data_IF_137815038750
#
_entry.id   IF_137815038750
#
_cell.length_a   1.000
_cell.length_b   1.000
_cell.length_c   1.000
_cell.angle_alpha   90.00
_cell.angle_beta   90.00
_cell.angle_gamma   90.00
#
_symmetry.space_group_name_H-M   'P 1'
#
loop_
_entity.id
_entity.type
_entity.pdbx_description
1 polymer ?
#
# COMPACT_ATOMS: atom_id res chain seq x y z
N UNK A 1 31.24 8.84 0.78
CA UNK A 1 29.49 9.56 0.43
C UNK A 1 29.36 9.73 -0.65
N UNK A 2 28.05 9.51 -1.15
CA UNK A 2 27.75 9.88 -1.92
C UNK A 2 26.30 11.16 -2.17
N UNK A 3 26.21 11.80 -3.49
CA UNK A 3 25.15 12.90 -3.13
C UNK A 3 24.10 11.75 -3.31
N UNK A 4 22.72 12.50 -2.97
CA UNK A 4 21.55 12.05 -3.06
C UNK A 4 21.02 12.18 -4.11
N UNK A 5 21.42 13.45 -5.17
CA UNK A 5 20.81 13.72 -6.30
C UNK A 5 21.41 12.40 -7.68
N UNK A 6 22.89 12.18 -7.23
CA UNK A 6 23.72 11.02 -7.91
C UNK A 6 22.59 9.93 -8.21
N UNK A 7 22.23 8.94 -6.72
CA UNK A 7 21.66 8.06 -6.94
C UNK A 7 20.31 8.44 -7.14
N UNK A 8 19.49 9.25 -7.31
CA UNK A 8 18.07 9.45 -7.58
C UNK A 8 18.14 9.44 -9.07
N UNK A 9 19.07 10.43 -9.56
CA UNK A 9 19.06 10.90 -11.24
C UNK A 9 19.29 9.23 -11.87
N UNK A 10 20.03 8.65 -11.51
CA UNK A 10 20.17 7.04 -11.97
C UNK A 10 19.22 6.45 -11.41
N UNK A 11 18.87 6.01 -10.65
CA UNK A 11 17.67 5.47 -10.30
C UNK A 11 16.33 5.66 -11.80
N UNK A 12 16.40 6.92 -11.43
CA UNK A 12 15.01 7.79 -12.17
C UNK A 12 15.24 7.57 -13.78
N UNK A 13 16.25 7.39 -13.87
CA UNK A 13 16.80 6.81 -15.57
C UNK A 13 16.41 5.43 -15.91
N UNK A 14 16.72 4.67 -14.73
CA UNK A 14 16.31 3.18 -14.73
C UNK A 14 14.88 3.08 -14.26
N UNK A 15 13.82 4.09 -14.30
CA UNK A 15 12.62 4.14 -14.41
C UNK A 15 11.87 3.89 -12.74
N UNK A 16 13.22 4.27 -11.65
CA UNK A 16 11.95 4.32 -10.03
C UNK A 16 11.63 5.81 -10.18
N UNK A 17 10.65 6.07 -10.05
CA UNK A 17 9.66 7.25 -9.78
C UNK A 17 8.55 7.24 -8.78
N UNK A 18 8.74 6.37 -7.93
CA UNK A 18 7.85 6.63 -6.83
C UNK A 18 8.21 6.12 -5.43
N UNK A 19 8.84 6.64 -4.13
CA UNK A 19 9.43 6.45 -2.83
C UNK A 19 8.40 6.68 -2.47
N UNK A 20 8.04 5.44 -1.20
CA UNK A 20 7.57 5.67 -0.13
C UNK A 20 8.87 5.54 1.22
N UNK A 21 8.27 6.00 2.51
CA UNK A 21 8.89 5.80 3.61
C UNK A 21 8.75 6.01 4.55
N UNK A 22 9.47 6.19 5.71
CA UNK A 22 9.16 6.51 7.27
C UNK A 22 10.49 6.94 7.78
N UNK A 23 10.78 8.31 8.25
CA UNK A 23 11.78 8.91 8.04
C UNK A 23 12.42 8.37 8.94
N UNK A 24 14.17 8.38 8.79
CA UNK A 24 15.41 7.89 10.08
C UNK A 24 16.26 9.15 10.14
N UNK A 25 17.18 9.38 11.11
CA UNK A 25 18.11 9.96 11.23
C UNK A 25 19.40 9.66 9.91
N UNK A 26 19.80 8.01 9.64
CA UNK A 26 20.66 8.14 8.57
C UNK A 26 20.09 8.42 7.31
N UNK A 27 18.99 8.45 7.08
CA UNK A 27 17.98 8.50 5.77
C UNK A 27 17.76 9.62 5.24
N UNK A 28 17.55 10.60 6.58
CA UNK A 28 17.24 12.29 6.23
C UNK A 28 17.88 12.75 5.24
N UNK A 29 19.13 12.83 4.69
CA UNK A 29 19.38 13.67 3.89
C UNK A 29 19.25 13.59 2.02
N UNK A 30 18.95 11.81 2.38
CA UNK A 30 18.27 11.54 0.78
C UNK A 30 16.89 11.70 0.80
N UNK A 31 16.31 10.91 1.74
CA UNK A 31 14.70 11.70 2.10
C UNK A 31 14.42 13.11 1.38
N UNK A 32 15.02 14.06 2.27
CA UNK A 32 15.21 15.12 2.07
C UNK A 32 15.28 15.80 0.56
N UNK A 33 16.34 15.26 -0.14
CA UNK A 33 16.68 15.13 -1.57
C UNK A 33 15.81 14.41 -2.35
N UNK A 34 14.61 13.59 -1.96
CA UNK A 34 13.36 13.00 -2.38
C UNK A 34 12.60 13.78 -2.33
N UNK A 35 12.08 14.47 -1.52
CA UNK A 35 11.03 15.26 -1.32
C UNK A 35 10.90 16.77 -1.59
N UNK A 36 12.19 17.42 -2.10
CA UNK A 36 12.40 18.61 -2.93
C UNK A 36 12.42 18.14 -3.97
N UNK A 37 12.53 16.90 -4.58
CA UNK A 37 12.86 16.62 -6.42
C UNK A 37 11.63 16.71 -6.87
N UNK A 38 11.72 17.67 -8.21
CA UNK A 38 10.18 17.77 -8.85
C UNK A 38 9.93 16.74 -9.72
N UNK A 39 10.48 16.11 -9.68
CA UNK A 39 10.33 14.42 -10.80
C UNK A 39 10.04 13.18 -10.15
N UNK A 40 10.16 13.31 -8.92
CA UNK A 40 9.72 11.93 -8.06
C UNK A 40 8.81 12.14 -7.03
N UNK A 41 7.72 11.11 -7.42
CA UNK A 41 6.67 11.22 -6.44
C UNK A 41 6.79 10.69 -5.19
N UNK A 42 7.19 11.63 -3.93
CA UNK A 42 7.38 10.71 -2.77
C UNK A 42 5.88 11.00 -1.79
N UNK A 43 5.92 10.02 -1.19
CA UNK A 43 4.98 9.30 -0.04
C UNK A 43 5.07 9.13 1.13
N UNK A 44 5.08 10.08 2.15
CA UNK A 44 5.25 10.06 3.57
C UNK A 44 4.72 8.53 4.43
N UNK A 45 4.86 7.35 4.85
CA UNK A 45 3.70 6.68 4.89
C UNK A 45 4.03 6.78 6.12
N UNK A 46 2.88 5.83 6.88
CA UNK A 46 2.35 6.63 8.11
C UNK A 46 3.17 5.23 8.91
N UNK A 47 3.70 4.10 8.46
CA UNK A 47 4.55 3.17 8.74
C UNK A 47 5.23 2.78 7.58
N UNK A 48 6.00 1.43 8.35
CA UNK A 48 6.82 0.92 7.46
C UNK A 48 5.87 -0.21 6.10
N UNK A 49 5.37 -1.14 6.99
CA UNK A 49 4.71 -1.89 6.38
C UNK A 49 3.52 -1.72 5.11
N UNK A 50 3.01 -0.15 5.26
CA UNK A 50 2.48 0.62 4.35
C UNK A 50 3.25 1.16 3.24
N UNK A 51 4.42 1.84 3.57
CA UNK A 51 5.68 2.12 3.22
C UNK A 51 5.53 0.90 1.58
N UNK A 52 5.98 -0.53 2.03
CA UNK A 52 5.96 -1.61 1.29
C UNK A 52 4.77 -1.67 -0.02
N UNK A 53 3.45 -1.67 0.57
CA UNK A 53 2.23 -1.39 0.07
C UNK A 53 1.72 -0.60 -0.74
N UNK A 54 2.54 0.87 -0.81
CA UNK A 54 2.07 1.52 -1.83
C UNK A 54 3.08 1.11 -2.79
N UNK A 55 4.87 0.92 -2.67
CA UNK A 55 5.32 0.76 -3.46
C UNK A 55 5.11 -0.46 -4.08
N UNK A 56 3.99 -1.35 -3.83
CA UNK A 56 3.29 -2.62 -4.53
C UNK A 56 2.53 -2.18 -5.21
N UNK A 57 2.04 -1.41 -5.22
CA UNK A 57 0.44 -0.71 -5.89
C UNK A 57 1.02 0.18 -6.94
N UNK A 58 2.30 0.90 -6.98
CA UNK A 58 3.07 1.43 -7.94
C UNK A 58 3.80 1.02 -8.78
N UNK A 59 4.49 -0.20 -8.53
CA UNK A 59 5.06 -1.26 -9.15
C UNK A 59 3.84 -2.28 -10.47
N UNK A 60 2.97 -2.61 -9.74
CA UNK A 60 1.55 -3.05 -10.47
C UNK A 60 1.02 -1.77 -10.81
N UNK A 61 1.20 -0.80 -11.30
CA UNK A 61 0.49 0.17 -12.23
C UNK A 61 2.00 0.43 -13.41
N UNK A 62 2.41 -0.14 -13.12
CA UNK A 62 3.93 0.10 -14.31
C UNK A 62 5.20 1.00 -14.13
N UNK A 63 5.05 1.05 -12.65
CA UNK A 63 5.77 2.47 -12.08
C UNK A 63 7.46 1.79 -11.44
N UNK A 64 8.52 1.87 -11.37
CA UNK A 64 9.40 1.00 -10.28
C UNK A 64 9.28 2.02 -9.25
N UNK A 65 9.33 1.25 -8.10
CA UNK A 65 9.50 1.75 -6.52
C UNK A 65 10.28 1.19 -5.45
N UNK A 66 10.32 2.59 -4.92
CA UNK A 66 11.33 2.60 -3.15
C UNK A 66 10.52 2.49 -2.10
N UNK A 67 10.40 1.51 -1.44
CA UNK A 67 10.42 1.94 0.24
C UNK A 67 11.70 1.56 0.68
N UNK A 68 11.78 3.09 1.83
CA UNK A 68 12.89 3.28 2.38
C UNK A 68 12.13 3.64 4.04
N UNK A 69 13.15 3.02 4.81
CA UNK A 69 13.00 3.10 6.37
C UNK A 69 14.19 2.22 6.87
N UNK A 70 14.13 2.60 8.46
CA UNK A 70 14.87 2.34 9.47
C UNK A 70 14.75 0.42 9.29
N UNK A 71 15.82 0.12 9.10
CA UNK A 71 16.30 -1.29 10.06
C UNK A 71 15.12 -2.27 10.86
N UNK A 72 14.72 -1.39 12.03
CA UNK A 72 13.73 -1.61 12.94
C UNK A 72 12.22 -2.09 12.13
N UNK A 73 11.75 -1.09 11.41
CA UNK A 73 11.14 -1.22 10.72
C UNK A 73 10.43 -2.41 9.51
N UNK A 74 11.62 -3.24 9.39
CA UNK A 74 11.61 -4.51 8.71
C UNK A 74 10.16 -5.04 9.53
N UNK A 75 10.49 -5.23 10.69
CA UNK A 75 9.70 -6.01 12.32
C UNK A 75 8.29 -5.70 11.73
N UNK A 76 7.45 -4.11 11.34
CA UNK A 76 6.39 -4.03 10.72
C UNK A 76 6.14 -4.38 9.12
N UNK A 77 7.52 -4.55 8.42
CA UNK A 77 7.26 -4.53 7.31
C UNK A 77 7.33 -6.30 6.88
N UNK A 78 7.56 -6.93 7.66
CA UNK A 78 7.54 -8.57 7.52
C UNK A 78 6.54 -9.36 7.08
N UNK A 79 5.23 -8.73 7.54
CA UNK A 79 3.85 -9.35 6.96
C UNK A 79 3.92 -8.51 5.51
N UNK A 80 3.58 -7.54 4.96
CA UNK A 80 4.10 -6.98 3.53
C UNK A 80 4.73 -7.68 2.82
N UNK A 81 5.80 -7.69 3.62
CA UNK A 81 7.42 -8.31 2.45
C UNK A 81 7.44 -9.71 2.18
N UNK A 82 6.75 -10.03 3.20
CA UNK A 82 6.81 -12.09 2.89
C UNK A 82 5.43 -12.65 2.72
N UNK A 83 4.07 -11.61 2.75
CA UNK A 83 2.74 -12.27 2.10
C UNK A 83 2.51 -11.46 1.06
N UNK A 84 2.99 -10.50 0.90
CA UNK A 84 2.45 -9.56 -0.46
C UNK A 84 3.30 -9.85 -1.62
N UNK A 85 4.56 -9.24 -1.21
CA UNK A 85 5.25 -9.07 -2.45
C UNK A 85 6.50 -10.18 -2.80
N UNK A 86 6.63 -11.26 -1.85
CA UNK A 86 7.10 -12.29 -1.67
C UNK A 86 6.12 -13.51 -2.90
N UNK A 87 4.68 -13.36 -2.08
CA UNK A 87 3.64 -14.56 -2.88
C UNK A 87 3.22 -14.12 -3.87
N UNK A 88 3.11 -12.62 -4.67
CA UNK A 88 2.22 -12.22 -5.65
C UNK A 88 3.88 -11.83 -6.96
N UNK A 89 4.85 -11.99 -6.57
CA UNK A 89 5.72 -11.75 -7.39
C UNK A 89 6.00 -10.13 -6.98
N UNK A 90 6.00 -9.49 -6.60
CA UNK A 90 6.18 -8.01 -7.18
C UNK A 90 7.34 -7.61 -6.57
N UNK A 91 8.43 -6.81 -7.53
CA UNK A 91 9.91 -6.77 -7.28
C UNK A 91 10.00 -4.97 -6.64
N UNK A 92 9.93 -4.64 -5.56
CA UNK A 92 10.44 -3.48 -5.05
C UNK A 92 12.23 -3.24 -4.87
N UNK A 93 12.65 -2.09 -4.64
CA UNK A 93 14.06 -1.53 -4.02
C UNK A 93 13.26 -1.18 -2.69
N UNK A 94 13.90 -1.84 -1.68
CA UNK A 94 14.19 -1.82 -0.29
C UNK A 94 15.68 -0.67 0.02
N UNK A 95 15.34 0.44 0.74
CA UNK A 95 16.74 1.33 1.11
C UNK A 95 16.27 1.19 2.69
N UNK A 96 17.13 0.23 3.41
CA UNK A 96 16.88 -0.22 4.79
C UNK A 96 18.01 0.44 5.25
N UNK A 97 18.14 1.95 6.03
CA UNK A 97 19.23 1.76 7.03
C UNK A 97 19.33 1.34 8.27
N UNK A 98 20.88 1.21 8.41
CA UNK A 98 21.44 0.20 9.42
C UNK A 98 21.81 0.68 10.86
N UNK A 99 20.91 0.66 11.70
CA UNK A 99 20.91 1.04 13.25
C UNK A 99 21.57 0.14 13.81
N UNK A 100 22.48 0.60 15.12
CA UNK A 100 22.95 -0.82 15.54
C UNK A 100 24.10 -1.84 15.10
N UNK A 101 24.51 -1.35 14.04
CA UNK A 101 25.39 -1.68 12.96
C UNK A 101 26.38 -2.41 14.55
N UNK A 102 26.70 -3.75 14.51
CA UNK A 102 27.47 -4.55 15.35
C UNK A 102 29.07 -4.17 15.71
N UNK A 103 29.73 -3.76 14.06
CA UNK A 103 31.19 -3.38 14.46
C UNK A 103 31.08 -1.52 13.63
N UNK A 104 29.76 -0.81 14.26
CA UNK A 104 29.38 0.56 13.59
C UNK A 104 30.33 1.74 14.98
N UNK A 105 29.70 2.44 14.66
CA UNK A 105 29.72 3.54 15.48
C UNK A 105 28.72 3.07 16.98
N UNK A 106 28.94 4.08 18.15
CA UNK A 106 28.05 3.62 19.44
C UNK A 106 26.95 4.25 18.57
N UNK A 107 25.84 3.81 18.84
CA UNK A 107 24.42 4.02 18.44
C UNK A 107 23.74 3.87 20.10
N UNK A 108 22.40 4.19 19.98
CA UNK A 108 21.22 4.19 20.70
C UNK A 108 21.29 2.66 21.25
N UNK A 109 20.76 2.63 22.76
CA UNK A 109 20.50 1.14 23.10
C UNK A 109 19.98 0.20 22.53
N UNK A 110 18.10 0.57 21.98
CA UNK A 110 17.35 0.38 21.13
C UNK A 110 17.54 -0.38 20.35
N UNK A 111 18.73 0.01 19.22
CA UNK A 111 19.47 -0.30 18.04
C UNK A 111 19.89 -1.75 18.13
N UNK A 112 20.64 -1.73 18.79
CA UNK A 112 21.53 -2.82 19.25
C UNK A 112 21.51 -4.19 18.79
N UNK A 113 20.02 -5.15 19.49
CA UNK A 113 19.79 -6.16 18.55
C UNK A 113 19.17 -6.34 17.51
N UNK A 114 18.50 -5.40 16.97
CA UNK A 114 18.16 -4.84 15.58
C UNK A 114 19.44 -4.42 14.98
N UNK A 115 19.92 -4.08 14.73
CA UNK A 115 21.07 -3.73 14.21
C UNK A 115 21.95 -5.37 13.90
N UNK A 116 22.38 -6.27 15.37
CA UNK A 116 22.99 -7.65 14.91
C UNK A 116 22.48 -8.22 14.24
N UNK A 117 21.13 -8.55 14.40
CA UNK A 117 20.23 -9.31 13.55
C UNK A 117 19.37 -8.70 12.00
N UNK A 118 19.81 -7.55 11.48
CA UNK A 118 19.25 -7.17 10.05
C UNK A 118 19.47 -7.91 8.94
N UNK A 119 20.74 -8.77 8.95
CA UNK A 119 21.28 -9.42 8.18
C UNK A 119 20.27 -10.82 7.80
N UNK A 120 20.17 -11.30 8.84
CA UNK A 120 19.68 -12.38 9.11
C UNK A 120 18.04 -12.82 8.86
N UNK A 121 17.27 -11.11 9.06
CA UNK A 121 16.28 -11.15 8.92
C UNK A 121 15.99 -10.71 7.44
N UNK A 122 16.76 -9.87 6.35
CA UNK A 122 16.85 -10.27 5.05
C UNK A 122 16.36 -11.63 4.64
N UNK A 123 17.35 -12.46 5.04
CA UNK A 123 18.26 -13.51 4.46
C UNK A 123 16.65 -14.36 5.02
N UNK A 124 16.32 -14.92 5.75
CA UNK A 124 14.89 -15.17 6.25
C UNK A 124 14.09 -15.07 5.77
N UNK A 125 13.76 -13.40 5.43
CA UNK A 125 12.43 -13.08 4.51
C UNK A 125 12.92 -13.63 2.89
N UNK A 126 14.21 -14.25 2.75
CA UNK A 126 14.14 -14.26 1.55
C UNK A 126 14.71 -13.49 0.36
N UNK A 127 15.30 -11.95 0.63
CA UNK A 127 15.41 -10.69 0.26
C UNK A 127 16.70 -10.48 0.26
N UNK A 128 17.08 -10.85 -1.03
CA UNK A 128 18.72 -10.47 -1.21
C UNK A 128 19.43 -9.28 -1.20
N UNK A 129 20.59 -8.92 -0.65
CA UNK A 129 20.76 -7.61 -0.37
C UNK A 129 22.67 -7.63 -0.92
N UNK A 130 22.22 -5.82 -1.04
CA UNK A 130 23.71 -4.99 -1.03
C UNK A 130 24.13 -4.14 0.07
N UNK A 131 25.52 -3.50 0.30
CA UNK A 131 25.63 -2.71 0.70
C UNK A 131 24.89 -1.22 0.17
N UNK A 132 23.99 -0.13 0.48
CA UNK A 132 24.08 1.01 -0.13
C UNK A 132 25.65 2.20 -0.62
N UNK A 133 25.35 2.59 -1.70
CA UNK A 133 26.77 2.58 -2.38
C UNK A 133 27.42 4.26 -1.76
N UNK A 134 28.47 4.22 -1.40
CA UNK A 134 29.00 4.95 -0.85
C UNK A 134 30.13 5.43 -1.65
N UNK A 135 30.70 5.54 -2.59
CA UNK A 135 30.92 6.06 -4.01
C UNK A 135 30.45 6.11 -4.96
N UNK A 136 30.74 7.09 -6.28
CA UNK A 136 29.51 7.76 -7.21
C UNK A 136 29.55 6.52 -8.43
N UNK A 137 30.78 6.41 -8.65
CA UNK A 137 30.92 4.98 -9.64
C UNK A 137 30.49 3.78 -8.87
N UNK A 138 30.08 3.45 -8.05
CA UNK A 138 29.43 2.03 -7.19
C UNK A 138 27.38 2.30 -7.39
N UNK A 139 27.40 3.10 -7.59
CA UNK A 139 26.22 3.54 -7.77
C UNK A 139 25.15 2.95 -8.98
N UNK A 140 25.34 3.35 -9.98
CA UNK A 140 24.87 2.16 -11.62
C UNK A 140 25.09 0.70 -11.49
N UNK A 141 26.26 0.07 -11.13
CA UNK A 141 26.35 -1.12 -10.60
C UNK A 141 26.12 -1.55 -9.37
N UNK A 142 25.85 -1.33 -8.82
CA UNK A 142 24.50 -1.43 -7.44
C UNK A 142 23.31 -1.37 -8.18
N UNK A 143 22.46 -0.49 -8.68
CA UNK A 143 21.71 -0.26 -8.97
C UNK A 143 21.10 -1.24 -10.63
N UNK A 144 21.80 -1.81 -11.22
CA UNK A 144 21.83 -2.61 -12.02
C UNK A 144 21.62 -4.02 -11.49
N UNK A 145 22.56 -4.06 -10.71
CA UNK A 145 22.68 -5.69 -9.81
C UNK A 145 21.17 -5.69 -9.01
N UNK A 146 20.70 -5.33 -8.45
CA UNK A 146 19.18 -4.87 -8.06
C UNK A 146 18.16 -5.60 -9.15
N UNK A 147 18.26 -4.37 -10.29
CA UNK A 147 17.63 -4.86 -11.33
C UNK A 147 17.41 -5.82 -11.95
N UNK A 148 18.55 -6.37 -12.30
CA UNK A 148 19.28 -7.62 -13.03
C UNK A 148 18.18 -9.08 -11.77
N UNK A 149 18.16 -8.92 -10.45
CA UNK A 149 17.66 -9.55 -9.95
C UNK A 149 16.03 -9.25 -9.61
N UNK A 150 15.47 -8.15 -9.64
CA UNK A 150 14.34 -7.87 -9.50
C UNK A 150 13.21 -8.54 -10.69
N UNK A 151 14.40 -8.79 -12.30
CA UNK A 151 13.63 -8.20 -13.37
C UNK A 151 13.90 -10.29 -13.66
N UNK A 152 14.72 -10.83 -13.03
CA UNK A 152 15.01 -12.55 -12.79
C UNK A 152 13.42 -13.17 -12.10
N UNK A 153 13.84 -12.57 -10.83
CA UNK A 153 12.95 -13.07 -10.02
C UNK A 153 11.84 -12.90 -9.14
N UNK A 154 11.38 -11.51 -9.97
CA UNK A 154 9.95 -10.80 -9.34
C UNK A 154 10.42 -10.58 -8.03
N UNK A 155 10.91 -10.34 -7.31
CA UNK A 155 11.30 -10.16 -5.93
C UNK A 155 12.03 -8.66 -5.49
N UNK A 156 11.51 -8.46 -4.18
CA UNK A 156 12.19 -7.76 -3.45
C UNK A 156 13.67 -7.37 -3.60
N UNK A 157 14.58 -6.52 -3.70
CA UNK A 157 16.06 -6.84 -3.70
C UNK A 157 16.28 -5.25 -2.18
N UNK A 158 16.93 -5.26 -1.74
CA UNK A 158 17.45 -4.51 -0.67
C UNK A 158 18.81 -3.71 -0.97
N UNK A 159 18.88 -2.55 -0.17
CA UNK A 159 20.27 -1.66 -0.10
C UNK A 159 20.59 -1.38 0.84
N UNK A 160 21.28 -1.97 1.91
CA UNK A 160 21.78 -1.95 3.60
C UNK A 160 22.70 -0.25 3.43
N UNK A 161 21.88 0.65 4.18
CA UNK A 161 22.62 2.14 3.98
C UNK A 161 23.44 2.55 5.74
N UNK A 162 24.26 2.28 5.42
CA UNK A 162 25.16 2.42 6.88
C UNK A 162 25.20 4.25 7.13
N UNK A 163 25.28 4.66 8.38
CA UNK A 163 25.50 6.02 8.51
C UNK A 163 26.88 6.33 7.44
N UNK A 164 26.33 8.08 7.15
CA UNK A 164 27.48 8.70 6.40
C UNK A 164 27.28 7.75 5.27
N UNK A 165 26.19 7.34 3.86
CA UNK A 165 26.24 6.74 2.97
C UNK A 165 26.17 8.12 1.89
N UNK A 166 24.99 9.14 2.62
CA UNK A 166 24.88 10.04 1.94
C UNK A 166 25.16 11.71 2.35
N UNK A 167 25.82 12.48 1.47
CA UNK A 167 26.26 13.75 1.94
C UNK A 167 24.95 14.89 2.52
N UNK A 168 25.19 15.70 3.60
CA UNK A 168 24.38 15.93 4.45
C UNK A 168 23.06 17.05 3.23
N UNK A 169 21.85 17.03 3.43
CA UNK A 169 20.90 17.62 2.24
C UNK A 169 19.83 18.06 3.30
N UNK A 170 19.64 19.37 3.34
CA UNK A 170 18.19 20.39 3.87
C UNK A 170 17.44 20.14 3.31
N UNK A 171 16.20 20.53 3.73
CA UNK A 171 14.58 19.83 3.45
C UNK A 171 14.45 21.77 2.95
N UNK A 172 14.13 22.32 1.75
CA UNK A 172 13.53 23.39 1.88
C UNK A 172 11.91 23.44 1.68
N UNK A 173 11.44 22.69 1.04
CA UNK A 173 10.02 22.19 0.81
C UNK A 173 9.39 22.39 1.86
N UNK A 174 7.99 22.58 2.32
CA UNK A 174 7.17 21.91 3.87
C UNK A 174 6.03 21.39 3.05
N UNK A 175 5.52 20.33 3.55
CA UNK A 175 4.36 19.96 2.99
C UNK A 175 2.80 21.02 3.04
N UNK A 176 2.55 20.87 2.14
CA UNK A 176 0.75 22.19 1.74
C UNK A 176 -0.04 21.71 2.79
N UNK A 177 -0.01 22.67 3.60
CA UNK A 177 -1.64 22.00 4.57
C UNK A 177 -2.94 22.28 3.62
N UNK A 178 -3.40 20.83 3.71
CA UNK A 178 -5.10 20.18 2.58
C UNK A 178 -5.45 20.22 4.11
N UNK A 179 -6.43 21.36 4.50
CA UNK A 179 -7.49 20.92 5.76
C UNK A 179 -8.34 20.05 5.34
N UNK A 180 -9.02 19.08 6.35
CA UNK A 180 -10.28 18.64 5.92
C UNK A 180 -11.67 19.10 5.53
N UNK A 181 -12.14 18.95 4.46
CA UNK A 181 -13.44 19.76 3.70
C UNK A 181 -14.62 18.90 3.37
N UNK A 182 -14.83 17.29 4.21
CA UNK A 182 -16.02 16.70 3.76
C UNK A 182 -17.02 17.09 4.57
N UNK A 183 -18.30 17.16 4.33
CA UNK A 183 -19.08 16.94 5.04
C UNK A 183 -19.49 16.31 5.64
N UNK A 184 -20.12 15.88 6.95
CA UNK A 184 -20.25 14.61 7.71
C UNK A 184 -21.81 14.30 7.87
N UNK A 185 -22.33 13.76 7.53
CA UNK A 185 -23.95 13.45 7.50
C UNK A 185 -23.60 12.64 8.70
N UNK A 186 -24.63 12.87 9.47
CA UNK A 186 -24.36 11.85 11.18
C UNK A 186 -24.12 10.38 10.81
N UNK A 187 -23.27 9.69 11.14
CA UNK A 187 -23.48 7.92 10.79
C UNK A 187 -24.82 7.49 11.44
N UNK A 188 -25.69 6.75 10.14
CA UNK A 188 -27.17 5.76 10.10
C UNK A 188 -26.65 5.53 11.54
N UNK A 189 -27.94 5.05 12.16
CA UNK A 189 -28.24 4.65 13.49
C UNK A 189 -28.08 2.96 12.46
N UNK A 190 -27.24 2.11 12.82
CA UNK A 190 -27.23 0.77 12.51
C UNK A 190 -28.19 -0.48 12.72
N UNK A 191 -29.21 0.04 12.38
CA UNK A 191 -30.23 -0.88 12.12
C UNK A 191 -30.94 -1.06 10.77
N UNK A 192 -31.16 -2.37 10.64
CA UNK A 192 -31.82 -3.02 9.35
C UNK A 192 -30.41 -3.26 8.62
N UNK A 193 -29.56 -4.12 8.75
CA UNK A 193 -28.74 -4.20 7.77
C UNK A 193 -29.50 -5.72 7.31
N UNK A 194 -29.74 -5.60 5.85
CA UNK A 194 -30.14 -6.46 4.60
C UNK A 194 -29.22 -7.18 4.14
N UNK A 195 -28.10 -6.80 3.90
CA UNK A 195 -27.04 -7.45 2.61
C UNK A 195 -26.13 -8.16 3.15
N UNK A 196 -25.99 -9.14 2.65
CA UNK A 196 -24.29 -9.82 2.59
C UNK A 196 -23.49 -8.82 1.63
N UNK A 197 -21.87 -9.78 2.55
CA UNK A 197 -20.66 -9.12 1.56
C UNK A 197 -20.76 -9.69 0.03
N UNK A 198 -21.66 -10.85 0.05
CA UNK A 198 -21.54 -11.42 -1.20
C UNK A 198 -22.36 -10.32 -2.03
N UNK A 199 -23.53 -10.52 -1.80
CA UNK A 199 -24.57 -9.55 -2.57
C UNK A 199 -24.16 -8.27 -2.79
N UNK A 200 -23.70 -7.63 -1.90
CA UNK A 200 -22.90 -5.96 -2.49
C UNK A 200 -21.53 -6.21 -3.40
N UNK A 201 -20.94 -7.02 -3.64
CA UNK A 201 -20.07 -7.63 -4.00
C UNK A 201 -19.93 -7.27 -5.56
N UNK A 202 -21.48 -8.69 -5.68
CA UNK A 202 -21.79 -8.18 -6.81
C UNK A 202 -22.47 -7.17 -7.22
N UNK A 203 -23.47 -6.56 -6.63
CA UNK A 203 -23.30 -4.70 -7.35
C UNK A 203 -22.33 -4.04 -7.63
N UNK A 204 -21.35 -3.96 -6.80
CA UNK A 204 -19.72 -3.64 -6.91
C UNK A 204 -19.41 -3.80 -8.28
N UNK A 205 -19.31 -4.97 -8.84
CA UNK A 205 -18.65 -5.53 -10.14
C UNK A 205 -19.75 -5.35 -11.15
N UNK A 206 -20.89 -5.36 -11.04
CA UNK A 206 -21.98 -5.34 -12.18
C UNK A 206 -22.15 -3.82 -12.36
N UNK A 207 -21.90 -3.04 -11.28
CA UNK A 207 -21.64 -1.56 -11.99
C UNK A 207 -20.45 -0.77 -12.58
N UNK A 208 -19.26 -1.54 -11.92
CA UNK A 208 -17.68 -1.28 -12.26
C UNK A 208 -17.90 -1.34 -13.58
N UNK A 209 -17.06 -0.12 -14.15
CA UNK A 209 -16.95 0.16 -15.68
C UNK A 209 -15.77 -0.78 -16.60
N UNK A 210 -15.75 -1.45 -17.37
CA UNK A 210 -14.74 -1.79 -17.89
C UNK A 210 -13.20 -1.56 -17.89
N UNK A 211 -12.26 -0.38 -17.57
CA UNK A 211 -11.61 0.18 -17.15
C UNK A 211 -11.13 0.91 -15.84
N UNK A 212 -12.01 0.11 -15.11
CA UNK A 212 -11.81 0.62 -13.57
C UNK A 212 -10.98 -0.74 -13.16
N UNK A 213 -10.03 -0.22 -12.20
CA UNK A 213 -9.31 -1.11 -11.35
C UNK A 213 -9.89 -1.69 -9.54
N UNK A 214 -10.31 -3.16 -9.60
CA UNK A 214 -11.00 -3.21 -8.18
C UNK A 214 -10.13 -4.42 -7.40
N UNK A 215 -10.05 -3.76 -6.09
CA UNK A 215 -8.81 -4.06 -5.25
C UNK A 215 -9.31 -4.82 -4.46
N UNK A 216 -9.57 -5.94 -3.64
CA UNK A 216 -10.34 -6.68 -2.51
C UNK A 216 -9.25 -7.22 -1.83
N UNK A 217 -9.45 -6.75 0.12
CA UNK A 217 -8.94 -7.28 0.78
C UNK A 217 -9.27 -8.69 1.23
N UNK A 218 -8.18 -9.04 1.87
CA UNK A 218 -7.62 -10.38 2.59
C UNK A 218 -9.16 -10.90 3.72
N UNK A 219 -9.04 -12.24 3.51
CA UNK A 219 -10.40 -12.75 4.18
C UNK A 219 -11.20 -12.93 2.94
N UNK A 220 -12.68 -13.25 3.06
CA UNK A 220 -13.61 -14.18 2.04
C UNK A 220 -14.01 -12.74 1.18
N UNK A 221 -13.50 -11.28 1.13
CA UNK A 221 -13.71 -10.40 0.07
C UNK A 221 -13.20 -10.75 -1.12
N UNK A 222 -11.75 -11.30 -1.19
CA UNK A 222 -11.17 -11.15 -2.51
C UNK A 222 -11.48 -12.92 -3.36
N UNK A 223 -11.91 -13.32 -2.12
CA UNK A 223 -12.50 -14.94 -2.51
C UNK A 223 -13.90 -14.66 -2.58
N UNK A 224 -14.92 -14.12 -2.63
CA UNK A 224 -16.15 -13.58 -2.79
C UNK A 224 -16.38 -13.45 -4.38
N UNK A 225 -15.29 -12.34 -4.43
CA UNK A 225 -15.48 -10.95 -5.71
C UNK A 225 -14.53 -12.19 -6.66
N UNK A 226 -13.87 -13.05 -6.36
CA UNK A 226 -13.29 -14.12 -7.78
C UNK A 226 -14.71 -15.27 -7.81
N UNK A 227 -15.19 -15.71 -7.08
CA UNK A 227 -16.41 -16.65 -7.20
C UNK A 227 -17.41 -16.16 -8.33
N UNK A 228 -17.59 -14.36 -7.84
CA UNK A 228 -18.56 -13.84 -8.88
C UNK A 228 -18.67 -14.47 -10.05
N UNK A 229 -17.15 -13.69 -10.77
CA UNK A 229 -16.56 -13.44 -11.65
C UNK A 229 -15.31 -13.16 -11.86
N UNK A 230 -14.81 -13.88 -12.32
CA UNK A 230 -12.68 -13.34 -12.31
C UNK A 230 -12.39 -12.86 -13.42
N UNK A 231 -12.16 -11.27 -13.39
CA UNK A 231 -12.06 -10.48 -14.21
C UNK A 231 -10.46 -10.21 -14.73
N UNK A 232 -9.75 -9.31 -15.45
CA UNK A 232 -8.14 -9.29 -15.56
C UNK A 232 -7.95 -8.02 -15.14
N UNK A 233 -9.09 -6.73 -14.59
CA UNK A 233 -9.04 -5.54 -13.83
C UNK A 233 -9.18 -6.24 -11.88
N UNK A 234 -9.06 -7.16 -11.59
CA UNK A 234 -9.54 -7.57 -10.48
C UNK A 234 -7.96 -8.15 -9.88
N UNK A 235 -7.95 -7.54 -8.12
CA UNK A 235 -6.55 -8.01 -7.22
C UNK A 235 -7.45 -8.76 -6.52
N UNK A 236 -7.33 -9.71 -5.94
CA UNK A 236 -7.61 -10.54 -4.77
C UNK A 236 -6.38 -10.93 -3.69
N UNK A 237 -6.48 -9.89 -2.98
CA UNK A 237 -4.94 -9.85 -2.29
C UNK A 237 -5.08 -11.01 -1.04
N UNK A 238 -4.30 -11.87 -1.07
CA UNK A 238 -4.36 -13.00 0.21
C UNK A 238 -4.03 -13.18 1.37
N UNK A 239 -2.80 -12.34 1.34
CA UNK A 239 -2.07 -11.58 2.88
C UNK A 239 -1.97 -10.36 2.87
N UNK A 240 -0.94 -9.45 4.03
CA UNK A 240 -0.94 -8.61 4.29
C UNK A 240 -2.17 -7.61 4.61
N UNK A 241 -2.72 -8.13 5.75
CA UNK A 241 -4.07 -7.34 5.77
C UNK A 241 -3.84 -5.91 6.12
N UNK A 242 -5.15 -5.46 6.16
CA UNK A 242 -4.68 -3.87 6.42
C UNK A 242 -4.19 -3.08 4.80
N UNK A 243 -3.33 -3.84 4.24
CA UNK A 243 -2.35 -3.24 2.70
C UNK A 243 -3.61 -2.69 2.03
N UNK A 244 -4.70 -3.23 1.72
CA UNK A 244 -5.57 -2.99 0.03
C UNK A 244 -5.02 -1.50 -0.19
N UNK A 245 -5.91 -0.92 0.97
CA UNK A 245 -5.92 1.15 0.81
C UNK A 245 -4.58 1.16 0.42
N UNK A 246 -3.69 1.30 1.02
CA UNK A 246 -2.12 1.42 0.48
C UNK A 246 -1.60 0.46 -0.69
N UNK A 247 -2.08 -0.40 -1.15
CA UNK A 247 -1.62 -0.69 -2.43
C UNK A 247 -2.90 0.19 -3.69
N UNK A 248 -3.80 0.51 -3.48
CA UNK A 248 -4.86 0.84 -3.95
C UNK A 248 -4.45 2.78 -3.80
N UNK A 249 -3.87 3.32 -3.23
CA UNK A 249 -2.86 4.37 -2.93
C UNK A 249 -2.22 4.76 -3.84
N UNK A 250 -1.02 3.79 -4.17
CA UNK A 250 0.01 3.37 -4.94
C UNK A 250 -0.24 3.63 -6.25
N UNK A 251 -0.86 2.52 -6.70
CA UNK A 251 -2.04 2.44 -8.38
C UNK A 251 -2.45 4.09 -8.46
N UNK A 252 -3.67 4.63 -7.67
CA UNK A 252 -4.17 5.93 -7.81
C UNK A 252 -3.39 6.90 -8.02
N UNK A 253 -2.12 7.00 -7.70
CA UNK A 253 -1.12 7.99 -8.02
C UNK A 253 -0.32 7.87 -9.45
N UNK A 254 0.28 6.51 -9.58
CA UNK A 254 0.95 6.27 -10.64
C UNK A 254 -0.07 6.31 -12.02
N UNK A 255 -1.52 6.32 -11.76
CA UNK A 255 -2.57 6.37 -12.98
C UNK A 255 -3.67 6.92 -12.55
N UNK A 256 -3.44 8.32 -12.37
CA UNK A 256 -4.39 9.26 -11.77
C UNK A 256 -5.38 9.69 -12.97
N UNK A 257 -5.62 9.05 -14.41
CA UNK A 257 -6.95 9.26 -14.81
C UNK A 257 -7.57 7.60 -15.20
N UNK A 258 -6.90 6.32 -14.21
CA UNK A 258 -7.72 5.01 -14.35
C UNK A 258 -8.18 5.36 -12.71
N UNK A 259 -9.57 5.08 -12.72
CA UNK A 259 -10.29 4.71 -11.54
C UNK A 259 -10.27 3.56 -10.43
N UNK A 260 -9.88 3.62 -9.62
CA UNK A 260 -9.29 2.36 -8.42
C UNK A 260 -10.09 2.20 -7.73
N UNK A 261 -10.76 1.45 -7.73
CA UNK A 261 -12.20 0.87 -6.73
C UNK A 261 -11.61 -0.01 -5.56
N UNK A 262 -11.18 0.64 -4.05
CA UNK A 262 -10.56 -0.38 -2.93
C UNK A 262 -11.82 -0.94 -2.35
N UNK A 263 -11.83 -2.21 -2.70
CA UNK A 263 -12.78 -2.97 -1.48
C UNK A 263 -12.25 -3.56 0.19
N UNK A 264 -12.12 -2.49 1.19
CA UNK A 264 -11.42 -3.30 2.07
C UNK A 264 -12.95 -3.66 3.38
N UNK A 265 -12.28 -4.36 4.36
CA UNK A 265 -13.01 -4.73 5.41
C UNK A 265 -12.42 -4.17 7.00
N UNK A 266 -13.43 -4.04 7.63
CA UNK A 266 -13.57 -3.24 9.10
C UNK A 266 -12.02 -3.99 9.85
N UNK A 267 -12.17 -5.13 9.82
CA UNK A 267 -10.78 -5.90 10.43
C UNK A 267 -9.64 -5.60 10.23
N UNK A 268 -9.56 -5.72 8.80
CA UNK A 268 -8.37 -4.82 7.40
C UNK A 268 -7.97 -3.79 7.87
N UNK A 269 -9.45 -3.25 7.84
CA UNK A 269 -8.99 -1.41 7.88
C UNK A 269 -8.56 -1.10 9.49
N UNK A 270 -8.94 -1.83 10.83
CA UNK A 270 -8.53 -1.69 12.10
C UNK A 270 -7.10 -1.66 12.63
N UNK A 271 -6.35 -2.89 11.50
CA UNK A 271 -5.04 -2.96 11.61
C UNK A 271 -3.76 -1.66 11.04
N UNK A 272 -4.58 -1.06 10.51
CA UNK A 272 -3.99 -0.32 9.28
C UNK A 272 -4.72 0.60 9.03
N UNK A 273 -5.62 1.49 10.24
CA UNK A 273 -5.92 2.39 9.76
C UNK A 273 -5.34 4.34 10.14
N UNK A 274 -3.95 3.96 10.14
CA UNK A 274 -3.47 5.19 10.13
C UNK A 274 -3.02 5.26 7.98
N UNK A 275 -3.58 4.12 7.60
CA UNK A 275 -3.50 4.67 6.51
C UNK A 275 -4.19 5.23 5.51
N UNK A 276 -5.43 5.64 6.54
CA UNK A 276 -6.51 6.81 6.35
C UNK A 276 -5.81 8.29 6.00
N UNK A 277 -5.22 8.39 6.98
CA UNK A 277 -4.20 9.62 7.11
C UNK A 277 -3.56 10.05 5.55
N UNK A 278 -2.72 9.25 5.47
CA UNK A 278 -2.16 9.33 4.31
C UNK A 278 -2.64 9.32 2.50
N UNK A 279 -3.73 8.62 2.83
CA UNK A 279 -4.52 8.56 1.52
C UNK A 279 -4.82 9.73 1.32
N UNK A 280 -6.03 10.70 2.68
CA UNK A 280 -6.70 11.56 2.90
C UNK A 280 -5.36 12.94 2.62
N UNK A 281 -4.53 12.84 2.87
CA UNK A 281 -3.52 13.80 2.41
C UNK A 281 -2.95 13.57 1.38
N UNK A 282 -2.80 12.42 0.40
CA UNK A 282 -2.68 12.28 -1.07
C UNK A 282 -3.83 13.08 -1.80
N UNK A 283 -4.82 12.07 -1.48
CA UNK A 283 -6.02 13.15 -2.13
C UNK A 283 -6.11 12.62 -3.22
N UNK A 284 -6.17 11.37 -4.06
CA UNK A 284 -6.12 10.82 -5.31
C UNK A 284 -7.87 11.16 -6.06
N UNK A 285 -8.21 12.13 -6.58
CA UNK A 285 -9.75 12.27 -7.22
C UNK A 285 -9.98 11.24 -7.96
N UNK A 286 -8.93 10.14 -8.35
CA UNK A 286 -9.71 8.69 -8.93
C UNK A 286 -9.99 7.50 -7.77
N UNK A 287 -9.67 7.75 -6.62
CA UNK A 287 -9.80 6.10 -5.78
C UNK A 287 -11.09 6.36 -4.82
N UNK A 288 -11.53 5.50 -4.90
CA UNK A 288 -12.73 4.83 -4.54
C UNK A 288 -12.65 4.11 -3.42
N UNK A 289 -13.02 4.34 -2.01
CA UNK A 289 -12.32 3.31 -1.13
C UNK A 289 -13.47 2.41 -0.06
N UNK A 290 -13.95 1.68 -0.71
CA UNK A 290 -15.34 1.06 -0.06
C UNK A 290 -15.00 0.29 1.01
N UNK A 291 -15.83 0.54 2.69
CA UNK A 291 -15.50 -0.39 3.36
C UNK A 291 -16.72 -1.40 3.57
N UNK A 292 -16.76 -2.74 3.40
CA UNK A 292 -17.51 -3.70 4.15
C UNK A 292 -17.65 -3.71 5.33
N UNK A 293 -18.42 -3.79 6.00
CA UNK A 293 -18.40 -3.70 7.69
C UNK A 293 -18.93 -4.65 8.25
N UNK A 294 -18.86 -5.73 8.50
CA UNK A 294 -19.30 -6.86 9.11
C UNK A 294 -19.41 -7.08 10.92
N UNK A 295 -18.83 -6.80 11.18
CA UNK A 295 -18.34 -6.39 12.81
C UNK A 295 -17.79 -8.07 13.15
N UNK A 296 -17.02 -8.32 12.34
CA UNK A 296 -16.23 -9.74 12.30
C UNK A 296 -15.21 -10.49 11.78
N UNK A 297 -14.65 -11.05 12.30
CA UNK A 297 -13.21 -11.34 11.49
C UNK A 297 -13.70 -13.01 10.63
N UNK A 298 -14.35 -12.87 10.28
CA UNK A 298 -15.29 -13.95 9.29
C UNK A 298 -14.12 -15.13 9.06
N UNK A 299 -12.52 -14.87 8.21
CA UNK A 299 -11.60 -15.80 8.06
C UNK A 299 -10.97 -16.55 8.74
N UNK A 300 -11.48 -16.26 10.42
CA UNK A 300 -10.97 -17.12 11.33
C UNK A 300 -11.69 -17.42 12.10
N UNK A 301 -13.07 -17.52 11.89
CA UNK A 301 -14.06 -18.00 12.85
C UNK A 301 -15.35 -17.22 13.62
N UNK A 302 -14.87 -16.08 12.92
CA UNK A 302 -15.97 -14.74 13.30
C UNK A 302 -15.86 -14.22 14.19
N UNK A 303 -14.68 -13.91 14.71
CA UNK A 303 -14.47 -13.04 15.63
C UNK A 303 -15.13 -11.69 15.89
N UNK A 304 -15.87 -11.07 16.96
CA UNK A 304 -15.81 -9.45 16.84
C UNK A 304 -14.95 -8.80 16.34
N UNK A 305 -15.22 -7.64 15.61
CA UNK A 305 -14.22 -6.23 15.81
C UNK A 305 -14.81 -5.71 16.65
N UNK A 306 -14.01 -4.28 16.84
CA UNK A 306 -14.90 -3.00 17.91
C UNK A 306 -16.07 -2.24 16.65
N UNK A 307 -15.31 -2.52 15.79
CA UNK A 307 -16.56 -1.40 14.63
C UNK A 307 -17.53 -1.36 14.82
N UNK A 308 -18.25 -1.80 15.41
CA UNK A 308 -19.62 -1.43 16.76
C UNK A 308 -19.63 0.25 16.81
N UNK A 309 -18.52 -0.44 17.49
CA UNK A 309 -18.17 1.15 18.17
C UNK A 309 -17.11 2.19 17.61
N UNK A 310 -16.91 2.01 16.34
CA UNK A 310 -15.73 3.16 15.62
C UNK A 310 -16.67 4.13 14.64
N UNK A 311 -16.89 5.15 14.55
CA UNK A 311 -17.30 6.20 13.57
C UNK A 311 -16.41 6.15 12.23
N UNK A 312 -15.86 5.06 11.65
CA UNK A 312 -15.14 5.02 10.18
C UNK A 312 -15.20 6.20 9.21
N UNK A 313 -16.27 6.77 8.86
CA UNK A 313 -16.92 7.69 7.70
C UNK A 313 -16.07 9.33 8.78
N UNK A 314 -16.08 9.33 10.26
CA UNK A 314 -16.08 10.68 10.88
C UNK A 314 -14.46 10.46 11.13
N UNK A 315 -13.60 8.92 11.10
CA UNK A 315 -12.27 9.03 11.00
C UNK A 315 -11.64 9.37 9.37
N UNK A 316 -12.76 9.19 8.40
CA UNK A 316 -12.06 8.94 7.40
C UNK A 316 -12.43 10.41 6.76
N UNK A 317 -12.78 11.59 6.65
CA UNK A 317 -13.12 12.79 6.99
C UNK A 317 -12.26 13.33 7.76
N UNK A 318 -11.92 13.21 9.13
CA UNK A 318 -10.92 13.97 9.77
C UNK A 318 -9.56 13.55 9.30
N UNK A 319 -9.35 12.87 8.53
CA UNK A 319 -7.76 12.52 7.70
C UNK A 319 -7.82 13.01 6.63
N UNK A 320 -9.19 13.63 6.06
CA UNK A 320 -9.03 14.49 4.79
C UNK A 320 -10.06 13.75 3.81
N UNK A 321 -10.75 13.00 3.34
CA UNK A 321 -11.32 12.48 2.50
C UNK A 321 -12.21 13.46 2.05
N UNK A 322 -12.42 13.80 0.91
CA UNK A 322 -12.78 14.76 0.48
C UNK A 322 -14.79 14.25 0.50
N UNK A 323 -15.19 13.14 0.41
CA UNK A 323 -16.36 12.70 -0.15
C UNK A 323 -16.86 11.22 0.56
N UNK A 324 -17.37 12.09 1.78
CA UNK A 324 -17.61 10.43 3.00
C UNK A 324 -19.11 9.95 2.81
N UNK A 325 -19.39 8.92 2.79
CA UNK A 325 -21.20 8.28 2.38
C UNK A 325 -21.05 6.85 3.27
N UNK A 326 -22.41 7.22 3.70
CA UNK A 326 -22.81 6.19 4.30
C UNK A 326 -24.32 5.75 3.50
N UNK A 327 -24.12 4.20 3.31
CA UNK A 327 -25.42 3.78 2.37
C UNK A 327 -25.92 2.54 3.30
N UNK A 328 -27.17 2.09 2.80
CA UNK A 328 -27.52 1.24 3.44
C UNK A 328 -27.88 0.17 2.64
N UNK A 329 -28.49 0.80 1.01
CA UNK A 329 -28.81 0.04 0.10
C UNK A 329 -27.97 -0.50 -1.16
N UNK A 330 -28.42 -2.12 -1.54
CA UNK A 330 -27.81 -1.88 -3.08
C UNK A 330 -27.69 -1.25 -3.81
N UNK A 331 -29.12 -0.65 -3.95
CA UNK A 331 -29.03 0.58 -4.63
C UNK A 331 -28.29 1.72 -4.63
N UNK A 332 -28.14 2.34 -3.51
CA UNK A 332 -26.84 3.46 -3.17
C UNK A 332 -26.32 2.99 -3.70
N UNK A 333 -25.52 2.01 -3.33
CA UNK A 333 -24.15 1.25 -3.58
C UNK A 333 -24.40 1.42 -5.23
N UNK A 334 -24.95 0.90 -5.38
CA UNK A 334 -25.03 0.87 -7.26
C UNK A 334 -24.50 1.95 -7.95
N UNK A 335 -25.09 3.27 -7.28
CA UNK A 335 -25.24 4.66 -7.58
C UNK A 335 -24.05 5.15 -7.94
N UNK A 336 -23.66 4.52 -6.57
CA UNK A 336 -21.79 5.58 -6.19
C UNK A 336 -21.11 4.70 -7.23
N UNK A 337 -20.96 3.39 -7.45
CA UNK A 337 -20.21 3.26 -8.65
C UNK A 337 -20.18 4.00 -10.18
N UNK A 338 -21.74 3.65 -10.31
CA UNK A 338 -21.78 4.26 -11.64
C UNK A 338 -21.71 6.03 -11.36
N UNK A 339 -21.43 6.46 -10.70
CA UNK A 339 -21.01 7.52 -10.86
C UNK A 339 -19.80 7.90 -10.62
N UNK A 340 -19.59 9.04 -11.52
CA UNK A 340 -18.00 9.76 -11.68
C UNK A 340 -16.81 10.20 -10.73
N UNK A 341 -15.57 9.21 -9.98
CA UNK A 341 -14.67 9.71 -8.98
C UNK A 341 -14.64 11.04 -9.21
N UNK A 342 -14.73 11.90 -8.95
CA UNK A 342 -13.77 13.41 -9.19
C UNK A 342 -12.83 13.98 -7.79
N UNK A 343 -13.36 13.29 -7.13
CA UNK A 343 -12.68 13.15 -5.61
C UNK A 343 -12.62 11.77 -4.60
N UNK A 344 -11.76 12.34 -4.10
CA UNK A 344 -10.85 10.67 -2.84
C UNK A 344 -12.72 10.52 -1.87
N UNK A 345 -12.84 9.31 -2.26
CA UNK A 345 -14.21 9.54 -1.89
C UNK A 345 -14.15 7.60 -1.49
N UNK A 346 -14.71 8.01 0.29
CA UNK A 346 -15.06 6.92 1.73
C UNK A 346 -16.60 6.26 1.06
N UNK A 347 -16.90 5.06 0.82
CA UNK A 347 -17.83 4.64 1.33
C UNK A 347 -17.77 3.75 2.24
N UNK A 348 -18.87 3.77 3.21
CA UNK A 348 -19.02 2.96 4.47
C UNK A 348 -20.02 2.16 4.04
N UNK A 349 -20.49 0.80 4.14
CA UNK A 349 -21.80 0.31 4.27
C UNK A 349 -21.41 -1.18 4.94
N UNK A 350 -22.53 -1.48 5.70
CA UNK A 350 -22.64 -2.31 6.81
C UNK A 350 -23.50 -3.38 6.40
N UNK A 351 -23.11 -4.62 6.80
CA UNK A 351 -22.88 -5.99 6.25
C UNK A 351 -23.37 -7.04 6.82
N UNK A 352 -24.24 -7.87 6.43
CA UNK A 352 -24.67 -9.39 7.73
C UNK A 352 -22.92 -9.96 7.65
N UNK A 353 -22.92 -10.80 8.68
CA UNK A 353 -22.10 -11.54 8.87
C UNK A 353 -22.45 -12.57 8.21
N UNK A 354 -21.65 -13.87 7.38
CA UNK A 354 -22.01 -14.49 6.49
C UNK A 354 -21.24 -14.97 5.26
N UNK A 355 -21.00 -16.18 5.24
CA UNK A 355 -20.14 -16.72 4.05
C UNK A 355 -21.40 -17.68 3.14
N UNK A 356 -21.09 -17.75 1.49
CA UNK A 356 -21.71 -18.43 1.05
C UNK A 356 -21.17 -19.77 1.28
N UNK A 357 -22.56 -20.42 0.90
CA UNK A 357 -22.40 -22.06 0.89
C UNK A 357 -21.23 -22.40 0.01
N UNK A 358 -20.39 -23.12 0.11
CA UNK A 358 -19.33 -24.00 -0.89
C UNK A 358 -18.33 -22.48 -1.54
N UNK A 359 -18.41 -21.92 -1.05
CA UNK A 359 -17.27 -20.71 -1.39
C UNK A 359 -15.69 -21.58 -2.38
N UNK A 360 -16.00 -20.95 -3.53
CA UNK A 360 -13.98 -21.74 -3.78
C UNK A 360 -13.21 -21.34 -3.24
N UNK A 361 -11.83 -21.48 -3.50
CA UNK A 361 -10.86 -20.73 -3.58
C UNK A 361 -10.27 -20.88 -4.71
N UNK A 362 -9.63 -19.40 -5.30
CA UNK A 362 -9.41 -19.17 -6.37
C UNK A 362 -8.38 -19.76 -6.94
N UNK A 363 -8.76 -20.30 -8.26
CA UNK A 363 -7.79 -21.45 -8.89
C UNK A 363 -6.64 -20.78 -9.73
N UNK A 364 -6.51 -19.30 -9.84
CA UNK A 364 -5.80 -18.46 -10.28
C UNK A 364 -4.72 -17.94 -9.37
N UNK A 365 -3.44 -18.29 -9.02
CA UNK A 365 -2.48 -18.11 -8.18
C UNK A 365 -1.72 -16.48 -8.19
N UNK A 366 -1.52 -16.08 -6.90
CA UNK A 366 -1.23 -14.89 -6.49
C UNK A 366 -0.36 -13.82 -7.49
N UNK A 367 0.81 -14.98 -7.76
CA UNK A 367 1.88 -14.23 -8.98
C UNK A 367 1.00 -13.97 -10.25
N UNK A 368 -0.32 -14.75 -11.00
CA UNK A 368 -0.70 -14.49 -12.38
C UNK A 368 -1.45 -13.72 -12.02
N UNK A 369 -2.58 -13.32 -10.72
CA UNK A 369 -3.30 -12.22 -10.22
C UNK A 369 -2.19 -10.70 -10.60
N UNK A 370 -0.98 -11.00 -10.20
CA UNK A 370 -0.36 -9.22 -10.20
C UNK A 370 -0.23 -9.14 -11.32
N UNK A 371 0.31 -10.29 -12.39
CA UNK A 371 0.63 -10.35 -13.89
C UNK A 371 -0.38 -9.94 -14.46
N UNK A 372 -1.61 -10.17 -14.31
CA UNK A 372 -2.93 -10.22 -15.19
C UNK A 372 -2.83 -8.74 -14.98
N UNK A 373 -3.24 -8.40 -13.70
CA UNK A 373 -3.65 -6.52 -13.59
C UNK A 373 -2.62 -6.18 -14.31
N UNK A 374 -1.10 -6.10 -14.35
CA UNK A 374 0.03 -5.08 -14.60
C UNK A 374 -0.50 -5.07 -15.70
N UNK A 375 -1.05 -6.75 -16.84
CA UNK A 375 -0.82 -6.16 -18.32
C UNK A 375 -2.36 -5.19 -18.53
N UNK A 376 -3.12 -6.06 -18.04
CA UNK A 376 -4.33 -4.84 -17.75
C UNK A 376 -4.18 -3.65 -17.61
N UNK A 377 -3.26 -2.97 -16.58
CA UNK A 377 -3.17 -1.56 -16.69
C UNK A 377 -2.33 -0.87 -17.70
N UNK A 378 -1.31 -1.82 -18.45
CA UNK A 378 -0.46 -0.96 -19.25
C UNK A 378 -1.31 -1.14 -20.23
N UNK A 379 -2.71 -1.81 -20.80
CA UNK A 379 -3.62 -1.27 -21.99
C UNK A 379 -4.30 -0.36 -22.14
N UNK A 380 -4.74 0.57 -20.65
CA UNK A 380 -5.16 1.69 -20.15
C UNK A 380 -4.38 2.70 -20.61
#
# INVERSE_FOLDING_TARGET
>A
MIKAEDFVQIAKEKGFGLYAGVPCSFLKPFINYVIDSPDIQYVGAANEGEAVAIAAGAELAGMRSVAMFQNSGLGNAVNPLTSLHQIFNIPILLIVTWRGEPEGAVDEPQHKLMGAITPQLLELMQIPWAYFPTETDQIEPTLDQALEFMAEHQKPYALVMKKGSVESVSLNSRLALKPPSASLEPAPALTDIKYSRQELLHVIQAASQPADILLATTGYSGRELYALEDRNNQFYMVGSMGCISSIGLGIALVRPTQRVIVIDGDGAMLMRMSALAIIGYERPPNLLHILLDNQCHESTGGQSTVSHSIDFGAIAAACGYEKVLHVKTAQEVQTVIESTTEHLTFLQVKTKPGIPDKLPRPKITPPEVAQRLRQFIQQL
#
